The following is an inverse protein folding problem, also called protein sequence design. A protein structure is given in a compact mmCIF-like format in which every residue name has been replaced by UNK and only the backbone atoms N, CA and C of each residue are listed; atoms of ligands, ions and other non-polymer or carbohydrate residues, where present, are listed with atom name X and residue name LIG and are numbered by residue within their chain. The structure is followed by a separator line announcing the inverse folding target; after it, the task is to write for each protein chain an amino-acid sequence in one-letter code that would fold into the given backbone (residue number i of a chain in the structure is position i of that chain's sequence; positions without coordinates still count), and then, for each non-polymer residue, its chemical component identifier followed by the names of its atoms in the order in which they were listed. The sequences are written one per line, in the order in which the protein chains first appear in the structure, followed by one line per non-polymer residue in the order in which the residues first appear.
data_IF_986870137406
#
_entry.id   IF_986870137406
#
_cell.length_a   1.000
_cell.length_b   1.000
_cell.length_c   1.000
_cell.angle_alpha   90.00
_cell.angle_beta   90.00
_cell.angle_gamma   90.00
#
_symmetry.space_group_name_H-M   'P 1'
#
loop_
_entity.id
_entity.type
_entity.pdbx_description
1 polymer ?
#
# COMPACT_ATOMS: atom_id res chain seq x y z
N UNK A 1 6.65 -7.02 -14.49
CA UNK A 1 6.41 -7.63 -13.64
C UNK A 1 6.66 -6.97 -12.34
N UNK A 2 6.03 -6.20 -11.64
CA UNK A 2 6.50 -5.38 -10.57
C UNK A 2 7.62 -5.91 -9.39
N UNK A 3 8.44 -5.50 -9.71
CA UNK A 3 9.39 -6.11 -8.57
C UNK A 3 10.08 -4.90 -7.87
N UNK A 4 9.90 -4.93 -6.78
CA UNK A 4 10.49 -4.08 -5.78
C UNK A 4 11.51 -4.77 -5.38
N UNK A 5 12.93 -4.96 -6.31
CA UNK A 5 14.23 -5.12 -6.00
C UNK A 5 14.44 -4.30 -5.33
N UNK A 6 14.51 -4.90 -3.90
CA UNK A 6 14.78 -3.39 -2.93
C UNK A 6 16.08 -2.96 -2.74
N UNK A 7 17.13 -3.99 -2.57
CA UNK A 7 18.77 -3.01 -2.75
C UNK A 7 18.81 -2.61 -1.36
N UNK A 8 17.68 -2.30 -0.60
CA UNK A 8 17.60 -1.60 0.81
C UNK A 8 17.14 -0.35 0.60
N UNK A 9 16.18 -0.09 -0.60
CA UNK A 9 15.73 1.30 -1.04
C UNK A 9 14.22 1.38 -0.62
N UNK A 10 13.75 0.67 -0.07
CA UNK A 10 12.08 1.39 0.85
C UNK A 10 12.02 -0.55 1.71
N UNK A 11 11.11 -0.35 2.75
CA UNK A 11 11.40 -0.73 3.93
C UNK A 11 9.97 -1.31 3.87
N UNK A 12 9.24 -1.54 2.51
CA UNK A 12 8.01 -2.10 2.45
C UNK A 12 8.00 -3.73 2.29
N UNK A 13 8.45 -3.87 1.53
CA UNK A 13 8.65 -5.90 1.36
C UNK A 13 9.13 -5.90 2.99
N UNK A 14 9.74 -5.21 3.63
CA UNK A 14 10.09 -6.53 5.38
C UNK A 14 8.66 -5.87 6.07
N UNK A 15 8.21 -4.78 5.55
CA UNK A 15 6.73 -4.61 6.37
C UNK A 15 5.80 -5.78 5.57
N UNK A 16 5.83 -5.61 4.57
CA UNK A 16 5.14 -7.12 3.75
C UNK A 16 5.18 -8.56 4.46
N UNK A 17 6.56 -8.62 4.61
CA UNK A 17 6.72 -10.06 5.28
C UNK A 17 6.53 -10.28 6.71
N UNK A 18 6.76 -9.17 7.32
CA UNK A 18 6.11 -9.25 9.20
C UNK A 18 4.50 -9.09 8.76
N UNK A 19 3.83 -8.70 8.25
CA UNK A 19 2.58 -8.63 8.20
C UNK A 19 1.93 -9.99 7.69
N UNK A 20 2.62 -10.67 7.08
CA UNK A 20 2.13 -11.81 6.35
C UNK A 20 2.06 -12.53 7.33
N UNK A 21 3.27 -12.71 8.57
CA UNK A 21 3.60 -13.67 9.21
C UNK A 21 2.67 -13.73 10.40
N UNK A 22 2.29 -12.48 10.90
CA UNK A 22 1.13 -12.07 11.36
C UNK A 22 -0.90 -12.86 11.32
N UNK A 23 -0.82 -13.01 9.81
CA UNK A 23 -1.90 -13.47 8.89
C UNK A 23 -2.34 -14.66 9.96
N UNK A 24 -3.66 -14.86 10.24
CA UNK A 24 -4.36 -15.59 11.15
C UNK A 24 -5.20 -15.91 10.19
N UNK A 25 -4.88 -17.22 9.60
CA UNK A 25 -6.05 -18.09 8.39
C UNK A 25 -7.29 -17.79 8.84
N UNK A 26 -8.31 -17.32 7.86
CA UNK A 26 -9.55 -17.04 8.06
C UNK A 26 -9.06 -15.40 8.29
N UNK A 27 -8.85 -14.52 8.57
CA UNK A 27 -9.02 -13.19 9.20
C UNK A 27 -7.71 -12.71 8.16
N UNK A 28 -7.61 -12.46 6.98
CA UNK A 28 -6.40 -12.02 6.06
C UNK A 28 -6.90 -11.06 6.12
N UNK A 29 -7.86 -10.23 6.47
CA UNK A 29 -8.48 -9.00 5.55
C UNK A 29 -8.26 -7.89 7.04
N UNK A 30 -7.89 -8.73 7.92
CA UNK A 30 -7.37 -7.76 9.49
C UNK A 30 -6.05 -7.47 9.44
N UNK A 31 -5.13 -7.78 8.45
CA UNK A 31 -4.10 -7.28 8.31
C UNK A 31 -3.75 -6.33 7.63
N UNK A 32 -3.14 -5.09 7.02
CA UNK A 32 -2.94 -4.96 5.82
C UNK A 32 -1.27 -5.52 5.58
N UNK A 33 -1.08 -5.62 4.69
CA UNK A 33 0.21 -6.14 3.98
C UNK A 33 -0.54 -6.60 2.59
N UNK A 34 0.69 -7.14 1.50
CA UNK A 34 0.66 -6.53 -0.04
C UNK A 34 -0.91 -6.58 -0.72
N UNK A 35 -1.82 -7.68 -0.19
CA UNK A 35 -2.92 -7.68 -0.90
C UNK A 35 -4.15 -5.68 -0.34
N UNK A 36 -3.94 -5.55 0.49
CA UNK A 36 -4.04 -4.16 1.08
C UNK A 36 -3.35 -2.82 -0.03
N UNK A 37 -2.28 -3.21 -0.23
CA UNK A 37 -1.12 -2.05 -0.56
C UNK A 37 -1.55 -1.97 -2.72
N UNK A 38 -2.17 -3.64 -2.56
CA UNK A 38 -2.13 -3.84 -4.21
C UNK A 38 -3.64 -3.21 -4.17
N UNK A 39 -4.48 -3.14 -3.85
CA UNK A 39 -6.22 -2.97 -3.61
C UNK A 39 -6.10 -1.21 -3.63
N UNK A 40 -4.77 -0.65 -2.84
CA UNK A 40 -4.40 0.72 -2.75
C UNK A 40 -4.22 1.61 -4.01
N UNK A 41 -3.12 0.90 -4.63
CA UNK A 41 -2.60 1.28 -5.94
C UNK A 41 -3.70 1.32 -7.03
N UNK A 42 -3.69 0.33 -6.70
CA UNK A 42 -5.62 0.00 -8.02
C UNK A 42 -6.50 1.04 -7.23
N UNK A 43 -6.38 1.77 -6.65
CA UNK A 43 -7.63 2.94 -6.02
C UNK A 43 -6.87 4.33 -6.63
N UNK A 44 -5.56 4.17 -6.52
CA UNK A 44 -5.12 4.86 -6.80
C UNK A 44 -5.36 5.71 -8.43
N UNK A 45 -5.13 4.09 -9.32
CA UNK A 45 -5.03 4.18 -11.19
C UNK A 45 -6.45 4.32 -11.21
N UNK A 46 -7.42 4.41 -10.56
CA UNK A 46 -8.96 4.53 -10.62
C UNK A 46 -9.33 5.72 -10.62
N UNK A 47 -8.97 6.57 -9.34
CA UNK A 47 -9.42 7.31 -8.82
C UNK A 47 -8.74 8.64 -8.76
N UNK A 48 -7.36 8.38 -8.91
CA UNK A 48 -5.99 9.73 -9.12
C UNK A 48 -5.62 9.43 -7.83
N UNK A 49 -4.09 10.17 -7.72
CA UNK A 49 -3.63 9.83 -6.67
C UNK A 49 -3.79 11.54 -5.71
N UNK A 50 -3.78 10.99 -4.15
CA UNK A 50 -4.65 11.93 -3.29
C UNK A 50 -5.93 11.80 -3.21
N UNK A 51 -6.84 10.80 -4.04
CA UNK A 51 -7.96 10.69 -3.78
C UNK A 51 -8.50 9.62 -2.90
N UNK A 52 -8.15 9.38 -1.29
CA UNK A 52 -8.22 8.97 -0.58
C UNK A 52 -9.23 8.15 -0.30
N UNK A 53 -9.81 9.54 0.39
CA UNK A 53 -11.43 9.63 0.78
C UNK A 53 -12.04 8.27 -0.37
N UNK A 54 -12.24 9.43 -1.86
CA UNK A 54 -12.90 8.68 -2.88
C UNK A 54 -13.07 6.63 -2.57
N UNK A 55 -11.32 6.70 -2.64
CA UNK A 55 -11.40 5.33 -2.32
C UNK A 55 -11.66 4.61 -1.61
N UNK A 56 -11.82 4.63 -0.26
CA UNK A 56 -12.19 4.63 1.13
C UNK A 56 -13.72 4.39 0.48
N UNK A 57 -14.37 5.34 0.14
CA UNK A 57 -15.95 5.15 0.07
C UNK A 57 -16.50 4.39 -1.08
N UNK A 58 -15.46 4.00 -1.78
CA UNK A 58 -15.59 3.30 -3.41
C UNK A 58 -15.98 1.89 -2.76
N UNK A 59 -17.43 0.85 -3.11
CA UNK A 59 -17.47 0.01 -2.38
C UNK A 59 -16.57 -0.99 -3.20
N UNK A 60 -16.02 -1.50 -4.19
CA UNK A 60 -15.18 -1.92 -5.34
C UNK A 60 -13.90 -2.19 -4.42
N UNK A 61 -13.71 -1.12 -3.37
CA UNK A 61 -12.51 -1.15 -2.84
C UNK A 61 -12.33 -1.23 -1.27
N UNK A 62 -13.55 -1.73 -0.75
CA UNK A 62 -14.46 -1.98 0.87
C UNK A 62 -12.90 -2.63 1.29
N UNK A 63 -12.27 -3.37 0.98
CA UNK A 63 -10.96 -3.82 1.76
C UNK A 63 -10.22 -3.04 2.26
N UNK A 64 -9.93 -2.14 2.08
CA UNK A 64 -8.99 -0.77 2.68
C UNK A 64 -9.62 -0.62 3.55
N UNK A 65 -10.57 -0.62 3.91
CA UNK A 65 -11.62 -0.19 5.22
C UNK A 65 -11.77 -1.61 6.21
N UNK A 66 -11.54 -2.89 5.63
CA UNK A 66 -11.77 -4.01 6.50
C UNK A 66 -10.73 -3.78 7.70
N UNK A 67 -9.19 -3.49 8.41
CA UNK A 67 -8.30 -3.29 9.24
C UNK A 67 -8.75 -2.66 10.18
N UNK A 68 -9.92 -1.36 9.98
CA UNK A 68 -10.15 -0.17 10.83
C UNK A 68 -11.61 -0.46 11.20
N UNK A 69 -12.26 -1.69 11.16
CA UNK A 69 -13.54 -1.66 11.15
C UNK A 69 -13.66 -2.34 13.03
N UNK A 70 -13.05 -2.61 13.85
CA UNK A 70 -12.63 -3.14 14.93
C UNK A 70 -12.45 -1.28 16.01
N UNK A 71 -11.75 -0.50 14.93
CA UNK A 71 -11.99 0.93 15.73
C UNK A 71 -12.97 1.80 15.17
N UNK A 72 -13.65 1.36 14.51
CA UNK A 72 -14.99 2.18 14.40
C UNK A 72 -15.58 2.78 15.51
N UNK A 73 -15.54 4.15 15.92
CA UNK A 73 -16.58 4.47 17.04
C UNK A 73 -15.84 4.62 18.38
N UNK A 74 -14.85 4.41 17.96
CA UNK A 74 -13.38 4.77 19.04
C UNK A 74 -13.33 6.36 19.21
N UNK A 75 -12.84 7.24 19.76
CA UNK A 75 -12.23 8.32 19.95
C UNK A 75 -10.70 8.58 19.56
N UNK A 76 -10.54 9.48 18.87
CA UNK A 76 -9.66 9.30 17.35
C UNK A 76 -9.60 8.51 16.13
N UNK A 77 -10.41 7.92 16.04
CA UNK A 77 -10.45 6.95 14.44
C UNK A 77 -9.81 7.33 13.37
N UNK A 78 -10.55 8.08 13.35
CA UNK A 78 -10.10 9.08 12.07
C UNK A 78 -8.69 9.10 11.91
N UNK A 79 -8.42 10.17 12.48
CA UNK A 79 -6.96 10.32 12.90
C UNK A 79 -5.99 9.25 13.01
N UNK A 80 -6.38 8.30 13.49
CA UNK A 80 -5.56 7.05 13.51
C UNK A 80 -5.74 6.57 12.04
N UNK A 81 -6.38 6.10 11.64
CA UNK A 81 -7.26 5.54 10.07
C UNK A 81 -6.41 6.53 8.35
N UNK A 82 -6.38 7.66 9.37
CA UNK A 82 -5.61 9.01 8.36
C UNK A 82 -3.91 8.51 8.50
N UNK A 83 -3.39 8.79 9.72
CA UNK A 83 -1.95 8.61 9.85
C UNK A 83 -1.97 7.01 9.25
N UNK A 84 -2.34 6.02 9.12
CA UNK A 84 -1.92 4.78 9.10
C UNK A 84 -2.01 4.37 7.29
N UNK A 85 -3.16 5.20 6.54
CA UNK A 85 -3.03 5.46 5.03
C UNK A 85 -2.13 6.48 4.56
N UNK A 86 -1.94 7.12 5.45
CA UNK A 86 -0.22 8.16 5.15
C UNK A 86 0.71 7.57 5.07
N UNK A 87 0.98 6.33 6.23
CA UNK A 87 2.37 6.10 6.31
C UNK A 87 2.27 4.88 4.73
N UNK A 88 1.39 4.32 4.41
CA UNK A 88 1.06 3.46 3.39
C UNK A 88 1.33 4.16 2.23
N UNK A 89 0.97 4.83 2.13
CA UNK A 89 1.00 5.85 1.03
C UNK A 89 2.40 6.34 0.33
N UNK A 90 3.08 6.46 1.14
CA UNK A 90 4.56 6.97 1.64
C UNK A 90 5.23 5.98 0.75
N UNK A 91 5.22 4.49 1.93
CA UNK A 91 5.60 3.44 1.19
C UNK A 91 5.71 3.20 -0.39
N UNK A 92 4.34 2.79 -0.80
CA UNK A 92 4.13 2.43 -2.23
C UNK A 92 4.83 3.82 -3.25
N UNK A 93 4.85 5.11 -2.65
CA UNK A 93 5.18 5.84 -3.63
C UNK A 93 6.75 6.19 -3.84
N UNK A 94 7.87 5.97 -2.69
CA UNK A 94 9.05 5.15 -2.60
C UNK A 94 9.05 4.06 -3.40
N UNK A 95 8.38 2.88 -3.28
CA UNK A 95 8.80 1.37 -4.10
C UNK A 95 8.33 2.24 -5.82
N UNK A 96 7.41 2.81 -6.27
CA UNK A 96 7.10 2.99 -7.62
C UNK A 96 8.17 4.00 -7.80
N UNK A 97 8.98 4.60 -7.12
CA UNK A 97 9.89 5.91 -7.65
C UNK A 97 11.21 5.13 -8.05
N UNK A 98 11.26 3.98 -6.90
CA UNK A 98 12.59 3.35 -7.36
C UNK A 98 12.44 2.40 -8.60
N UNK A 99 11.14 1.74 -8.02
CA UNK A 99 10.65 1.31 -10.03
C UNK A 99 11.06 1.60 -10.86
N UNK A 100 10.87 2.92 -11.70
CA UNK A 100 11.07 4.03 -12.41
C UNK A 100 11.90 4.55 -12.38
N UNK A 101 12.91 4.48 -11.43
CA UNK A 101 14.43 4.41 -11.59
C UNK A 101 15.02 3.67 -12.08
N UNK A 102 14.70 2.23 -11.50
CA UNK A 102 15.36 0.94 -12.08
C UNK A 102 15.27 0.48 -13.58
N UNK A 103 14.26 1.33 -14.02
CA UNK A 103 13.59 1.10 -15.23
C UNK A 103 13.82 2.14 -16.09
N UNK A 104 14.31 3.05 -16.04
CA UNK A 104 15.29 3.72 -16.46
C UNK A 104 16.56 3.75 -16.69
N UNK A 105 17.12 3.52 -15.59
CA UNK A 105 18.55 2.83 -15.85
C UNK A 105 18.71 2.04 -16.57
N UNK A 106 17.90 0.76 -16.44
CA UNK A 106 17.60 -0.45 -17.55
C UNK A 106 17.67 -0.19 -19.26
N UNK A 107 17.00 1.02 -19.26
CA UNK A 107 17.11 1.46 -20.99
C UNK A 107 18.34 2.34 -21.47
N UNK A 108 19.10 3.14 -20.80
CA UNK A 108 20.15 3.35 -20.60
C UNK A 108 21.36 2.94 -20.71
N UNK A 109 21.35 1.15 -19.80
CA UNK A 109 22.47 0.53 -20.12
C UNK A 109 22.25 -0.45 -21.35
N UNK A 110 21.06 -0.31 -21.91
CA UNK A 110 20.65 -0.94 -23.18
C UNK A 110 21.43 -0.48 -24.63
N UNK A 111 21.73 0.89 -24.04
CA UNK A 111 22.14 2.34 -25.04
C UNK A 111 24.13 2.17 -25.26
N UNK A 112 24.47 1.25 -24.27
CA UNK A 112 26.18 1.26 -24.56
C UNK A 112 26.30 -0.01 -24.91
#
# INVERSE_FOLDING_TARGET
MFNIADGGFTELHSLWLNEERAVTPGKENDIWHRRHDYWLLSGIVCHGYARYGEICNDPRFAIVNEPFKSEQGKGNFIDLKNKFLQRRFKLLEQALIIEEQLRRAAHLQIHE
#
